data_IF_839997657107
#
_entry.id   IF_839997657107
#
_cell.length_a   1.000
_cell.length_b   1.000
_cell.length_c   1.000
_cell.angle_alpha   90.00
_cell.angle_beta   90.00
_cell.angle_gamma   90.00
#
_symmetry.space_group_name_H-M   'P 1'
#
loop_
_entity.id
_entity.type
_entity.pdbx_description
1 polymer ?
#
# COMPACT_ATOMS: atom_id res chain seq x y z
N UNK A 1 -24.44 -4.44 -3.94
CA UNK A 1 -23.76 -3.52 -3.14
C UNK A 1 -22.56 -4.25 -2.52
N UNK A 2 -21.01 -4.27 -2.61
CA UNK A 2 -20.81 -4.55 -1.42
C UNK A 2 -20.39 -3.91 -0.11
N UNK A 3 -21.13 -4.94 0.68
CA UNK A 3 -21.57 -4.15 1.79
C UNK A 3 -20.04 -3.74 3.02
N UNK A 4 -20.51 -2.35 3.78
CA UNK A 4 -19.30 -2.34 4.71
C UNK A 4 -18.18 -3.06 5.45
N UNK A 5 -18.68 -4.22 5.83
CA UNK A 5 -18.48 -6.01 6.32
C UNK A 5 -17.40 -6.44 5.17
N UNK A 6 -17.67 -6.49 4.27
CA UNK A 6 -16.44 -7.13 3.29
C UNK A 6 -15.38 -6.41 3.14
N UNK A 7 -15.41 -4.71 3.15
CA UNK A 7 -14.14 -4.26 3.25
C UNK A 7 -12.97 -4.06 4.38
N UNK A 8 -13.91 -4.43 5.59
CA UNK A 8 -13.01 -5.35 7.07
C UNK A 8 -12.76 -6.32 6.12
N UNK A 9 -13.47 -7.31 6.08
CA UNK A 9 -12.93 -8.33 5.52
C UNK A 9 -11.85 -8.46 4.67
N UNK A 10 -11.69 -7.48 3.68
CA UNK A 10 -10.74 -7.81 2.77
C UNK A 10 -9.56 -6.89 3.61
N UNK A 11 -9.44 -6.41 4.06
CA UNK A 11 -8.00 -5.84 4.96
C UNK A 11 -7.61 -7.33 5.92
N UNK A 12 -8.77 -8.17 6.34
CA UNK A 12 -8.11 -8.77 7.68
C UNK A 12 -8.31 -10.19 6.49
N UNK A 13 -8.12 -10.48 5.42
CA UNK A 13 -8.25 -12.23 4.61
C UNK A 13 -7.11 -11.87 3.89
N UNK A 14 -6.34 -13.05 3.55
CA UNK A 14 -5.73 -13.24 2.41
C UNK A 14 -6.60 -13.46 1.35
N UNK A 15 -5.87 -12.61 0.28
CA UNK A 15 -6.30 -12.54 -0.90
C UNK A 15 -6.67 -13.51 -1.68
N UNK A 16 -6.00 -14.86 -1.64
CA UNK A 16 -6.63 -16.35 -1.96
C UNK A 16 -8.11 -16.29 -1.80
N UNK A 17 -8.43 -16.11 -0.47
CA UNK A 17 -9.49 -16.29 0.22
C UNK A 17 -10.75 -15.70 -0.29
N UNK A 18 -10.40 -14.39 -0.56
CA UNK A 18 -11.39 -13.59 -0.86
C UNK A 18 -11.68 -13.64 -2.67
N UNK A 19 -10.72 -13.83 -3.44
CA UNK A 19 -10.76 -14.51 -4.82
C UNK A 19 -11.94 -15.97 -4.99
N UNK A 20 -10.96 -16.87 -4.42
CA UNK A 20 -12.07 -18.16 -4.11
C UNK A 20 -13.42 -17.92 -3.97
N UNK A 21 -14.25 -17.19 -3.30
CA UNK A 21 -15.77 -16.60 -3.27
C UNK A 21 -16.40 -15.70 -4.11
N UNK A 22 -15.56 -15.41 -5.02
CA UNK A 22 -16.19 -14.29 -5.98
C UNK A 22 -16.56 -15.44 -7.76
N UNK A 23 -17.70 -15.16 -7.75
CA UNK A 23 -18.58 -15.68 -9.12
C UNK A 23 -17.84 -15.33 -10.03
N UNK A 24 -17.70 -13.53 -10.09
CA UNK A 24 -17.22 -12.81 -11.30
C UNK A 24 -16.09 -12.55 -10.84
N UNK A 25 -14.83 -12.98 -10.68
CA UNK A 25 -13.62 -12.59 -9.77
C UNK A 25 -13.01 -11.38 -10.56
N UNK A 26 -12.97 -11.29 -12.42
CA UNK A 26 -12.73 -9.52 -13.00
C UNK A 26 -13.25 -9.03 -12.72
N UNK A 27 -14.31 -8.92 -12.23
CA UNK A 27 -15.59 -7.77 -12.16
C UNK A 27 -15.62 -7.26 -10.95
N UNK A 28 -15.34 -8.22 -9.97
CA UNK A 28 -15.71 -8.12 -8.06
C UNK A 28 -14.23 -7.59 -7.91
N UNK A 29 -12.83 -8.10 -8.36
CA UNK A 29 -11.47 -7.31 -7.94
C UNK A 29 -11.76 -6.21 -8.66
N UNK A 30 -11.94 -5.44 -9.77
CA UNK A 30 -12.38 -4.38 -10.06
C UNK A 30 -12.77 -3.48 -9.05
N UNK A 31 -13.83 -3.80 -9.26
CA UNK A 31 -14.52 -3.01 -8.03
C UNK A 31 -14.20 -2.49 -6.39
N UNK A 32 -13.76 -3.75 -6.16
CA UNK A 32 -12.14 -3.80 -5.19
C UNK A 32 -11.29 -2.70 -4.75
N UNK A 33 -10.33 -3.12 -5.88
CA UNK A 33 -9.83 -2.16 -5.95
C UNK A 33 -10.00 -0.38 -6.32
N UNK A 34 -11.46 0.16 -6.83
CA UNK A 34 -11.90 0.76 -6.74
C UNK A 34 -12.67 1.41 -5.46
N UNK A 35 -12.83 0.70 -4.76
CA UNK A 35 -13.62 1.13 -3.49
C UNK A 35 -12.62 1.52 -2.15
N UNK A 36 -11.53 0.41 -2.60
CA UNK A 36 -10.28 0.54 -1.32
C UNK A 36 -9.55 1.86 -1.73
N UNK A 37 -8.96 1.84 -3.09
CA UNK A 37 -8.56 3.61 -3.61
C UNK A 37 -9.39 4.59 -3.07
N UNK A 38 -11.07 4.58 -3.37
CA UNK A 38 -11.78 5.95 -2.72
C UNK A 38 -11.72 5.97 -1.03
N UNK A 39 -11.47 4.55 -0.12
CA UNK A 39 -11.72 5.13 0.83
C UNK A 39 -10.65 5.36 1.67
N UNK A 40 -8.86 5.09 0.88
CA UNK A 40 -7.89 4.99 1.22
C UNK A 40 -7.82 7.00 0.65
N UNK A 41 -8.58 7.23 -0.19
CA UNK A 41 -8.43 8.52 -0.29
C UNK A 41 -9.51 9.43 0.55
N UNK A 42 -10.55 8.64 1.33
CA UNK A 42 -11.22 9.47 1.99
C UNK A 42 -10.55 9.41 3.02
N UNK A 43 -10.05 8.71 3.73
CA UNK A 43 -9.49 8.36 5.37
C UNK A 43 -8.14 9.21 4.69
N UNK A 44 -7.44 10.07 4.27
CA UNK A 44 -6.50 11.25 4.11
C UNK A 44 -6.80 12.40 4.91
N UNK A 45 -7.57 12.80 4.88
CA UNK A 45 -7.84 14.13 5.50
C UNK A 45 -7.77 13.84 6.99
N UNK A 46 -8.73 12.62 7.81
CA UNK A 46 -8.28 11.94 8.52
C UNK A 46 -7.05 11.99 9.14
N UNK A 47 -6.46 11.36 8.41
CA UNK A 47 -5.09 10.90 8.89
C UNK A 47 -3.80 12.39 9.42
N UNK A 48 -4.26 13.55 8.19
CA UNK A 48 -3.92 15.18 8.11
C UNK A 48 -4.30 15.77 9.49
N UNK A 49 -5.32 15.68 9.71
CA UNK A 49 -5.93 16.25 10.89
C UNK A 49 -5.86 15.40 12.17
N UNK A 50 -5.46 14.21 12.25
CA UNK A 50 -4.55 13.67 13.59
C UNK A 50 -3.70 14.13 13.73
N UNK A 51 -2.28 14.21 12.34
CA UNK A 51 -1.01 14.79 12.54
C UNK A 51 -0.87 15.93 12.82
N UNK A 52 -1.90 17.27 12.31
CA UNK A 52 -1.84 18.34 12.60
C UNK A 52 -1.72 18.59 14.06
N UNK A 53 -3.26 17.92 14.78
CA UNK A 53 -3.56 17.74 16.23
C UNK A 53 -2.44 17.64 17.19
N UNK A 54 -1.44 16.44 16.84
CA UNK A 54 -0.45 15.87 17.33
C UNK A 54 0.79 17.05 17.42
N UNK A 55 1.15 18.03 15.78
CA UNK A 55 1.81 19.07 15.99
C UNK A 55 1.28 19.98 16.58
N UNK A 56 0.24 20.69 16.90
CA UNK A 56 -0.17 21.32 17.45
C UNK A 56 0.67 21.13 18.82
N UNK A 57 0.18 20.30 19.53
CA UNK A 57 0.14 20.41 20.97
C UNK A 57 1.30 19.90 21.09
N UNK A 58 2.58 19.35 20.18
CA UNK A 58 3.68 19.63 20.66
C UNK A 58 4.51 20.70 20.34
N UNK A 59 3.89 21.89 19.76
CA UNK A 59 4.43 23.04 19.64
C UNK A 59 3.98 23.82 21.14
N UNK A 60 2.69 23.34 21.23
CA UNK A 60 2.60 24.33 22.97
C UNK A 60 3.25 23.38 23.89
N UNK A 61 3.10 22.21 23.89
CA UNK A 61 4.25 21.68 25.01
C UNK A 61 5.50 22.29 25.03
N UNK A 62 6.45 22.32 23.59
CA UNK A 62 7.98 22.98 23.61
C UNK A 62 7.43 24.65 24.47
N UNK A 63 6.67 25.31 23.71
CA UNK A 63 6.51 26.21 23.86
C UNK A 63 6.77 26.66 25.77
N UNK A 64 5.74 25.94 26.49
CA UNK A 64 5.62 25.81 27.50
C UNK A 64 6.62 25.19 28.56
N UNK A 65 7.73 24.25 28.08
CA UNK A 65 8.83 24.14 28.47
C UNK A 65 9.81 25.22 28.42
N UNK A 66 10.25 25.64 26.91
CA UNK A 66 11.16 27.19 27.18
C UNK A 66 10.73 27.69 28.19
N UNK A 67 9.89 28.29 28.31
CA UNK A 67 9.27 29.62 29.42
C UNK A 67 9.31 28.63 30.67
N UNK A 68 8.97 27.68 30.88
CA UNK A 68 9.79 27.79 32.47
C UNK A 68 11.45 27.66 32.14
N UNK A 69 11.84 27.12 31.16
CA UNK A 69 13.53 27.02 31.87
C UNK A 69 13.88 28.61 31.55
N UNK A 70 13.02 29.47 30.85
CA UNK A 70 13.61 31.19 31.20
C UNK A 70 13.11 31.32 32.33
N UNK A 71 12.61 30.68 32.44
CA UNK A 71 12.03 31.77 34.42
C UNK A 71 12.73 30.54 35.49
N UNK A 72 13.38 29.27 34.62
CA UNK A 72 14.80 29.00 35.73
C UNK A 72 15.76 29.76 35.47
N UNK A 73 16.06 30.18 34.55
CA UNK A 73 17.24 30.91 34.31
C UNK A 73 17.07 32.21 35.05
N UNK A 74 15.96 33.00 34.92
CA UNK A 74 15.79 34.37 36.13
C UNK A 74 15.76 33.78 37.40
N UNK A 75 15.27 32.46 38.19
CA UNK A 75 15.74 32.18 39.11
C UNK A 75 17.30 32.16 40.05
N UNK A 76 18.19 31.38 39.09
CA UNK A 76 19.29 31.35 38.95
C UNK A 76 20.29 32.91 38.97
N UNK A 77 19.60 33.74 37.93
CA UNK A 77 20.50 35.19 38.05
C UNK A 77 19.79 36.04 39.58
N UNK A 78 18.65 35.77 39.46
CA UNK A 78 18.64 36.51 41.00
C UNK A 78 19.07 35.89 41.85
N UNK A 79 19.25 34.40 42.21
CA UNK A 79 19.90 33.54 43.18
C UNK A 79 21.70 34.41 43.08
N UNK A 80 22.22 34.48 42.41
CA UNK A 80 23.59 35.03 41.61
C UNK A 80 23.60 36.26 42.55
N UNK A 81 22.37 36.98 42.26
CA UNK A 81 22.70 38.47 42.92
C UNK A 81 22.07 38.92 44.57
N UNK A 82 21.89 37.87 45.05
CA UNK A 82 21.55 37.65 46.28
C UNK A 82 20.22 38.15 46.53
N UNK A 83 19.60 38.06 45.72
CA UNK A 83 18.40 38.33 45.75
C UNK A 83 16.76 37.40 45.67
N UNK A 84 16.72 36.71 47.03
CA UNK A 84 16.41 35.30 47.45
C UNK A 84 14.58 35.63 47.31
N UNK A 85 14.41 36.78 47.79
CA UNK A 85 12.58 36.51 47.04
C UNK A 85 12.21 37.12 45.64
N UNK A 86 13.12 37.46 44.53
CA UNK A 86 12.86 37.40 43.54
C UNK A 86 13.11 36.21 42.83
N UNK A 87 14.14 35.27 43.28
CA UNK A 87 14.20 33.79 42.69
C UNK A 87 13.20 33.10 43.40
N UNK A 88 12.46 33.24 44.48
CA UNK A 88 11.15 32.37 44.89
C UNK A 88 9.83 32.96 44.14
N UNK A 89 9.89 33.89 43.65
CA UNK A 89 8.84 34.21 42.50
C UNK A 89 9.13 33.88 41.82
N UNK A 90 10.49 33.62 41.08
CA UNK A 90 10.64 33.17 39.90
C UNK A 90 10.51 31.69 39.52
N UNK A 91 10.49 30.76 40.47
CA UNK A 91 10.18 29.31 40.76
C UNK A 91 8.91 29.26 40.89
N UNK A 92 7.98 30.07 41.53
CA UNK A 92 6.68 30.01 41.54
C UNK A 92 6.10 30.33 40.46
N UNK A 93 6.57 30.50 38.90
CA UNK A 93 6.20 30.80 37.97
C UNK A 93 6.25 30.08 37.15
N UNK A 94 7.79 29.43 37.52
CA UNK A 94 8.26 27.90 36.97
C UNK A 94 7.24 26.69 37.01
N UNK A 95 6.83 26.70 38.47
CA UNK A 95 6.15 25.58 38.66
C UNK A 95 4.37 25.54 38.39
N UNK A 96 4.26 26.72 38.10
CA UNK A 96 2.86 26.60 37.56
C UNK A 96 3.11 26.62 36.27
N UNK A 97 4.07 26.65 35.58
CA UNK A 97 4.29 26.28 33.93
C UNK A 97 4.59 25.09 33.73
N UNK A 98 5.45 24.44 35.05
CA UNK A 98 5.46 22.65 34.86
C UNK A 98 3.89 22.04 34.85
N UNK A 99 3.13 22.48 35.98
CA UNK A 99 1.69 22.11 35.89
C UNK A 99 1.21 21.89 34.68
N UNK A 100 1.58 23.19 33.88
CA UNK A 100 0.90 23.11 32.90
C UNK A 100 1.18 21.77 31.46
N UNK A 101 2.75 22.32 31.52
CA UNK A 101 3.44 21.14 31.00
C UNK A 101 3.37 19.50 31.29
N UNK A 102 3.15 19.18 32.16
CA UNK A 102 2.81 18.06 32.99
C UNK A 102 1.34 17.89 32.57
N UNK A 103 0.35 18.41 32.07
CA UNK A 103 -1.03 17.97 32.22
C UNK A 103 -1.06 18.18 30.10
N UNK A 104 -0.39 18.66 29.78
CA UNK A 104 -0.18 18.88 28.12
C UNK A 104 0.31 17.81 27.45
N UNK A 105 1.60 17.00 28.33
CA UNK A 105 2.14 15.84 27.71
C UNK A 105 1.38 14.93 28.11
N UNK A 106 0.72 14.02 28.26
CA UNK A 106 -0.56 13.24 28.43
C UNK A 106 -1.73 13.46 27.07
N UNK A 107 -1.53 14.49 26.95
CA UNK A 107 -2.74 15.23 25.66
C UNK A 107 -1.58 14.69 24.45
N UNK A 108 -0.68 15.08 24.66
CA UNK A 108 0.48 15.40 23.29
C UNK A 108 0.41 13.53 22.76
N UNK A 109 1.14 13.25 24.05
CA UNK A 109 1.35 11.14 23.86
C UNK A 109 -0.40 10.31 23.30
N UNK A 110 -1.25 10.99 23.70
CA UNK A 110 -2.40 10.17 23.24
C UNK A 110 -3.01 10.56 21.65
N UNK A 111 -2.66 12.37 21.10
CA UNK A 111 -2.40 12.43 19.82
C UNK A 111 -1.53 11.50 19.14
N UNK A 112 0.00 11.85 19.21
CA UNK A 112 0.96 10.86 18.65
C UNK A 112 0.66 9.91 18.63
N UNK A 113 0.13 9.03 19.88
CA UNK A 113 -0.47 7.16 19.00
C UNK A 113 -1.06 7.28 18.10
N UNK A 114 -2.33 8.10 18.38
CA UNK A 114 -3.20 8.18 17.45
C UNK A 114 -3.15 8.74 16.16
N UNK A 115 -2.14 9.52 15.62
CA UNK A 115 -1.36 9.62 14.37
C UNK A 115 -0.75 9.04 14.01
N UNK A 116 0.06 8.08 14.41
CA UNK A 116 0.94 6.78 14.35
C UNK A 116 0.02 5.07 14.04
N UNK A 117 -0.71 5.68 14.98
CA UNK A 117 -2.08 4.49 14.17
C UNK A 117 -2.47 4.41 12.76
N UNK A 118 -2.63 5.70 12.91
CA UNK A 118 -3.87 6.09 11.79
C UNK A 118 -2.85 6.41 10.37
N UNK A 119 -1.62 6.51 10.47
CA UNK A 119 -0.52 6.47 9.66
C UNK A 119 -0.27 4.66 9.18
N UNK A 120 0.16 4.44 10.48
CA UNK A 120 -0.07 2.92 9.66
C UNK A 120 -0.83 1.78 9.58
N UNK A 121 -2.16 2.23 9.71
CA UNK A 121 -3.34 1.34 9.01
C UNK A 121 -3.55 2.28 7.37
N UNK A 122 -3.28 3.42 7.46
CA UNK A 122 -3.40 3.82 5.86
C UNK A 122 -2.26 2.62 5.10
N UNK A 123 -0.71 3.05 5.74
CA UNK A 123 0.14 2.21 4.56
C UNK A 123 -0.17 0.68 4.49
N UNK A 124 -0.73 0.20 5.34
CA UNK A 124 -1.14 -1.00 4.92
C UNK A 124 -2.46 -1.14 4.21
N UNK A 125 -3.09 -0.52 4.19
CA UNK A 125 -4.40 -0.34 3.18
C UNK A 125 -3.75 -0.27 1.99
N UNK A 126 -2.82 0.68 1.40
CA UNK A 126 -2.10 1.03 0.56
C UNK A 126 -1.23 -0.29 0.16
N UNK A 127 -0.42 -1.16 0.98
CA UNK A 127 0.23 -2.41 0.85
C UNK A 127 -0.55 -3.21 0.38
N UNK A 128 -2.25 -3.00 0.88
CA UNK A 128 -2.98 -4.43 0.68
C UNK A 128 -3.60 -4.14 -1.09
N UNK A 129 -3.85 -2.91 -1.29
CA UNK A 129 -4.31 -2.24 -2.10
C UNK A 129 -3.70 -2.82 -3.50
N UNK A 130 -1.89 -2.57 -3.33
CA UNK A 130 -1.05 -3.03 -4.31
C UNK A 130 -0.90 -4.75 -4.12
N UNK A 131 -0.90 -5.65 -3.41
CA UNK A 131 -1.74 -6.71 -3.20
C UNK A 131 -2.27 -7.11 -4.21
N UNK A 132 -3.68 -6.42 -4.13
CA UNK A 132 -4.87 -7.37 -4.63
C UNK A 132 -4.83 -6.81 -6.61
N UNK A 133 -4.32 -5.50 -6.82
CA UNK A 133 -4.06 -4.97 -8.20
C UNK A 133 -2.95 -6.18 -9.06
N UNK A 134 -2.00 -6.67 -8.03
CA UNK A 134 -1.08 -7.85 -8.71
C UNK A 134 -1.84 -8.86 -8.47
N UNK A 135 -2.50 -9.63 -7.79
CA UNK A 135 -3.56 -10.65 -8.05
C UNK A 135 -4.33 -10.38 -9.00
N UNK A 136 -4.74 -9.21 -9.14
CA UNK A 136 -5.60 -9.45 -10.57
C UNK A 136 -4.93 -9.74 -11.84
N UNK A 137 -4.14 -9.14 -11.84
CA UNK A 137 -2.89 -8.97 -13.71
C UNK A 137 -2.70 -10.54 -13.38
N UNK A 138 -2.54 -11.59 -12.56
CA UNK A 138 -2.26 -13.06 -12.72
C UNK A 138 -3.29 -13.17 -13.21
N UNK A 139 -4.60 -13.46 -12.10
CA UNK A 139 -5.73 -13.70 -12.89
C UNK A 139 -6.27 -13.87 -14.22
N UNK A 140 -6.01 -12.36 -14.57
CA UNK A 140 -6.66 -11.83 -16.12
C UNK A 140 -5.10 -12.65 -16.84
N UNK A 141 -3.81 -12.53 -16.98
CA UNK A 141 -3.08 -13.44 -17.47
C UNK A 141 -3.44 -15.05 -17.57
N UNK A 142 -4.18 -15.47 -16.42
CA UNK A 142 -4.29 -16.90 -16.54
C UNK A 142 -5.67 -17.00 -17.67
N UNK A 143 -6.04 -16.49 -17.30
CA UNK A 143 -7.78 -16.22 -18.14
C UNK A 143 -7.73 -16.07 -19.32
N UNK A 144 -6.84 -15.26 -20.04
CA UNK A 144 -6.49 -15.44 -20.98
C UNK A 144 -5.36 -16.30 -21.55
N UNK A 145 -4.70 -16.98 -20.80
CA UNK A 145 -3.97 -18.30 -21.15
C UNK A 145 -4.84 -19.59 -21.22
N UNK A 146 -6.12 -19.92 -20.19
CA UNK A 146 -7.08 -20.65 -20.74
C UNK A 146 -7.96 -20.34 -21.65
N UNK A 147 -8.45 -19.30 -21.85
CA UNK A 147 -9.25 -18.58 -22.98
C UNK A 147 -8.81 -19.59 -24.85
N UNK A 148 -7.13 -19.00 -24.42
CA UNK A 148 -6.28 -19.32 -25.67
C UNK A 148 -6.57 -20.81 -25.82
N UNK A 149 -6.44 -21.75 -24.58
CA UNK A 149 -6.27 -23.01 -24.91
C UNK A 149 -7.82 -23.53 -25.20
N UNK A 150 -8.68 -23.15 -24.75
CA UNK A 150 -9.68 -23.30 -24.85
C UNK A 150 -10.51 -23.31 -26.43
N UNK A 151 -10.12 -21.99 -27.27
CA UNK A 151 -10.38 -21.67 -28.32
C UNK A 151 -9.14 -22.54 -29.06
N UNK A 152 -8.13 -22.93 -29.40
CA UNK A 152 -7.54 -23.94 -30.01
C UNK A 152 -7.68 -25.29 -29.77
N UNK A 153 -8.43 -25.52 -28.43
CA UNK A 153 -9.24 -27.12 -28.52
C UNK A 153 -10.20 -27.48 -28.89
N UNK A 154 -11.35 -26.18 -29.26
CA UNK A 154 -12.10 -26.10 -30.69
C UNK A 154 -11.71 -25.99 -31.92
N UNK A 155 -10.79 -25.48 -32.07
CA UNK A 155 -9.94 -25.43 -33.91
C UNK A 155 -8.86 -26.80 -33.64
N UNK A 156 -8.81 -27.31 -32.75
CA UNK A 156 -8.17 -28.49 -33.29
C UNK A 156 -8.82 -29.64 -33.41
N UNK A 157 -9.90 -29.73 -32.44
CA UNK A 157 -11.22 -31.07 -32.33
C UNK A 157 -11.94 -30.51 -34.21
N UNK A 158 -11.66 -29.13 -34.67
CA UNK A 158 -12.30 -29.24 -36.22
C UNK A 158 -11.14 -29.12 -37.16
N UNK A 159 -10.06 -29.66 -36.70
CA UNK A 159 -8.93 -29.56 -38.03
C UNK A 159 -8.21 -31.07 -37.01
N UNK A 160 -8.39 -32.16 -37.24
CA UNK A 160 -7.25 -33.58 -37.18
C UNK A 160 -6.25 -33.44 -38.29
N UNK A 161 -4.90 -32.69 -37.83
CA UNK A 161 -4.07 -32.81 -39.00
C UNK A 161 -2.94 -31.73 -38.17
N UNK A 162 -1.79 -31.80 -37.83
CA UNK A 162 -0.72 -31.18 -37.78
C UNK A 162 0.22 -31.19 -36.43
N UNK A 163 1.02 -31.84 -35.92
CA UNK A 163 2.14 -32.22 -35.06
C UNK A 163 2.91 -31.05 -34.79
N UNK A 164 2.78 -30.07 -35.73
CA UNK A 164 3.53 -28.50 -35.99
C UNK A 164 3.29 -27.56 -35.04
N UNK A 165 1.96 -27.60 -34.40
CA UNK A 165 1.47 -26.75 -33.45
C UNK A 165 1.60 -27.13 -32.06
N UNK A 166 1.62 -28.49 -31.60
CA UNK A 166 2.37 -29.01 -30.15
C UNK A 166 3.13 -28.06 -29.68
N UNK A 167 4.53 -28.68 -30.91
CA UNK A 167 5.80 -28.50 -30.54
C UNK A 167 5.94 -26.81 -30.43
N UNK A 168 5.19 -25.51 -31.16
CA UNK A 168 4.78 -24.59 -31.26
C UNK A 168 4.18 -23.98 -29.56
N UNK A 169 3.72 -24.92 -29.42
CA UNK A 169 2.73 -24.74 -28.09
C UNK A 169 3.88 -24.76 -26.61
N UNK A 170 4.28 -26.15 -26.81
CA UNK A 170 5.44 -26.15 -25.76
C UNK A 170 6.50 -25.11 -25.64
N UNK A 171 7.08 -24.60 -26.76
CA UNK A 171 7.74 -23.30 -26.45
C UNK A 171 7.23 -22.21 -25.97
N UNK A 172 5.99 -21.87 -26.33
CA UNK A 172 5.24 -20.44 -25.63
C UNK A 172 5.15 -21.09 -24.04
N UNK A 173 4.37 -22.06 -24.03
CA UNK A 173 4.27 -22.34 -21.81
C UNK A 173 5.46 -22.36 -21.70
N UNK A 174 7.14 -22.42 -22.17
CA UNK A 174 8.61 -22.33 -21.74
C UNK A 174 8.64 -21.03 -21.86
N UNK A 175 7.90 -20.34 -22.46
CA UNK A 175 8.78 -19.13 -22.88
C UNK A 175 7.89 -18.27 -21.47
N UNK A 176 6.66 -18.50 -21.37
CA UNK A 176 5.58 -18.01 -20.14
C UNK A 176 6.26 -18.61 -18.59
N UNK A 177 6.61 -19.42 -18.54
CA UNK A 177 7.21 -19.92 -17.55
C UNK A 177 8.64 -19.49 -17.16
N UNK A 178 9.65 -19.45 -18.09
CA UNK A 178 10.72 -18.61 -18.24
C UNK A 178 10.66 -16.96 -17.64
N UNK A 179 9.45 -16.88 -18.22
CA UNK A 179 9.60 -15.03 -17.94
C UNK A 179 8.75 -14.91 -16.54
N UNK A 180 7.66 -15.97 -15.68
CA UNK A 180 7.35 -15.80 -14.93
C UNK A 180 8.35 -16.53 -13.57
N UNK A 181 9.44 -16.96 -13.81
CA UNK A 181 10.49 -17.37 -12.80
C UNK A 181 11.68 -16.25 -13.27
N UNK A 182 11.93 -15.61 -14.16
CA UNK A 182 12.63 -14.39 -14.06
C UNK A 182 11.87 -13.73 -13.39
N UNK A 183 11.08 -13.23 -13.38
CA UNK A 183 9.84 -12.14 -12.97
C UNK A 183 9.79 -12.50 -11.62
N UNK A 184 10.13 -13.48 -10.95
CA UNK A 184 10.07 -14.25 -9.55
C UNK A 184 11.16 -13.85 -9.11
N UNK A 185 12.53 -14.07 -9.92
CA UNK A 185 13.85 -14.06 -9.55
C UNK A 185 14.23 -12.41 -9.47
N UNK A 186 13.76 -11.92 -9.86
CA UNK A 186 13.86 -10.23 -10.70
C UNK A 186 13.28 -9.40 -8.35
N UNK A 187 12.08 -9.87 -8.45
CA UNK A 187 11.81 -9.98 -6.82
C UNK A 187 12.60 -10.16 -5.89
N UNK A 188 13.12 -11.65 -5.98
CA UNK A 188 14.39 -12.25 -5.39
C UNK A 188 15.60 -11.19 -5.14
N UNK A 189 15.96 -11.02 -6.03
CA UNK A 189 17.09 -10.44 -6.41
C UNK A 189 17.23 -8.23 -5.83
N UNK A 190 16.42 -7.84 -6.15
CA UNK A 190 16.29 -6.35 -6.17
C UNK A 190 15.86 -5.93 -4.81
N UNK A 191 14.84 -6.77 -4.13
CA UNK A 191 14.74 -5.75 -2.82
C UNK A 191 14.00 -4.82 -2.93
N UNK A 192 12.24 -4.79 -3.06
CA UNK A 192 11.35 -3.18 -3.56
C UNK A 192 11.90 -3.07 -5.45
N UNK A 193 12.01 -3.61 -6.43
CA UNK A 193 12.18 -2.91 -7.57
C UNK A 193 10.44 -2.14 -7.08
N UNK A 194 10.65 -1.23 -8.08
CA UNK A 194 10.03 0.26 -7.79
C UNK A 194 8.55 -0.38 -8.97
N UNK A 195 7.52 0.09 -8.53
CA UNK A 195 6.22 -0.03 -9.14
C UNK A 195 6.13 0.11 -10.62
N UNK A 196 6.75 1.12 -10.86
CA UNK A 196 6.87 1.68 -12.14
C UNK A 196 7.82 0.19 -13.37
N UNK A 197 8.89 0.01 -12.99
CA UNK A 197 9.48 -1.02 -13.23
C UNK A 197 8.67 -2.73 -13.59
N UNK A 198 7.85 -2.28 -12.29
CA UNK A 198 6.88 -3.72 -12.53
C UNK A 198 5.92 -4.00 -13.50
N UNK A 199 5.43 -2.48 -13.67
CA UNK A 199 4.89 -2.04 -14.56
C UNK A 199 5.26 -2.02 -16.51
N UNK A 200 6.17 -1.88 -16.51
CA UNK A 200 6.80 -1.72 -17.56
C UNK A 200 7.14 -3.39 -17.95
N UNK A 201 7.99 -4.02 -17.49
CA UNK A 201 8.01 -5.48 -17.55
C UNK A 201 6.58 -6.47 -17.93
N UNK A 202 5.46 -5.92 -17.09
CA UNK A 202 4.04 -7.07 -17.49
C UNK A 202 3.84 -5.81 -18.93
N UNK A 203 3.71 -4.69 -19.38
CA UNK A 203 3.54 -4.60 -20.81
C UNK A 203 4.34 -5.24 -21.54
N UNK A 204 5.70 -5.52 -21.25
CA UNK A 204 6.68 -6.23 -22.63
C UNK A 204 5.77 -7.71 -22.23
N UNK A 205 5.67 -8.08 -21.38
CA UNK A 205 5.13 -9.46 -21.53
C UNK A 205 3.88 -9.69 -21.96
N UNK A 206 3.07 -8.23 -22.10
CA UNK A 206 1.55 -8.49 -22.59
C UNK A 206 1.72 -8.55 -23.85
N UNK A 207 3.07 -7.39 -24.47
CA UNK A 207 3.17 -7.20 -26.03
C UNK A 207 3.92 -8.48 -26.36
N UNK A 208 4.52 -9.21 -26.03
CA UNK A 208 5.33 -10.21 -26.48
C UNK A 208 4.43 -11.52 -26.88
N UNK A 209 3.47 -12.17 -25.70
CA UNK A 209 2.58 -12.68 -25.77
C UNK A 209 1.61 -12.41 -26.95
N UNK A 210 1.29 -11.35 -26.73
CA UNK A 210 -0.08 -10.97 -27.96
C UNK A 210 0.86 -10.84 -29.67
N UNK A 211 1.58 -10.76 -29.24
CA UNK A 211 2.79 -10.79 -30.76
C UNK A 211 2.37 -12.16 -31.39
N UNK A 212 2.97 -12.69 -30.42
CA UNK A 212 3.26 -14.46 -30.88
C UNK A 212 1.93 -15.19 -31.11
N UNK A 213 0.65 -14.65 -30.02
CA UNK A 213 -0.14 -15.03 -30.19
C UNK A 213 -1.10 -14.76 -31.47
N UNK A 214 -0.83 -13.59 -31.76
CA UNK A 214 -0.91 -12.93 -33.27
C UNK A 214 -0.38 -13.80 -34.60
N UNK A 215 0.77 -13.76 -34.05
CA UNK A 215 1.71 -14.85 -35.61
C UNK A 215 1.44 -15.98 -35.74
N UNK A 216 0.83 -16.76 -34.70
CA UNK A 216 0.20 -18.01 -34.58
C UNK A 216 -1.24 -18.40 -35.15
N UNK A 217 -1.88 -17.41 -34.98
CA UNK A 217 -2.98 -16.95 -35.46
C UNK A 217 -3.21 -16.55 -37.04
N UNK A 218 -2.13 -15.76 -37.47
CA UNK A 218 -2.04 -15.81 -38.77
C UNK A 218 -1.36 -16.71 -39.45
N UNK A 219 -0.75 -17.33 -39.04
CA UNK A 219 -0.12 -18.89 -39.95
C UNK A 219 -1.40 -20.07 -39.93
N UNK A 220 -2.13 -20.13 -39.05
CA UNK A 220 -3.02 -21.04 -39.08
C UNK A 220 -4.76 -20.38 -39.69
N UNK A 221 -4.03 -19.10 -40.53
CA UNK A 221 -5.17 -18.98 -41.39
C UNK A 221 -4.91 -19.53 -42.93
N UNK A 222 -3.24 -18.80 -42.72
CA UNK A 222 -2.80 -19.11 -43.99
C UNK A 222 -2.62 -20.64 -45.25
N UNK A 223 -3.68 -21.36 -44.45
CA UNK A 223 -3.30 -23.04 -44.92
C UNK A 223 -4.50 -23.61 -45.09
#
# INVERSE_FOLDING_TARGET
MISGTFLNDIVTANVNDLIDRLEEPERMIKQIIREMAENINQSKEGVIDAVASEKQLLRELENHRRQSEEWLKKAQTALEADKEELARSALARKNEIDNTVNNLKPAWETAKATSERLKNQRHQLEAKLEEVKLKRSTLIARQRAAQARQHMHKTLDKFQTGLDAQTRFDRMEDKVAYLEDRTAALAEVEGESSPLEKEFLQMEIDNDVEAELEALKAKMQKK
#
